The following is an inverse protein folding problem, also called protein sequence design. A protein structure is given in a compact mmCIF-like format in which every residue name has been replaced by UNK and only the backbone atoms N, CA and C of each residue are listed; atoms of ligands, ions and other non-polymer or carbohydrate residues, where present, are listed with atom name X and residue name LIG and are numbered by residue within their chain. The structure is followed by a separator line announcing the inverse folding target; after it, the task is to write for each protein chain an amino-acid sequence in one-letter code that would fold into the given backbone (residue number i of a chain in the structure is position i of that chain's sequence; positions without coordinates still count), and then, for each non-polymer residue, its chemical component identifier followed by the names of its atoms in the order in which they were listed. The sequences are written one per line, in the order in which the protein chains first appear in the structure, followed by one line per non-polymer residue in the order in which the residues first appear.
data_IF_846656467124
#
_entry.id   IF_846656467124
#
_cell.length_a   1.000
_cell.length_b   1.000
_cell.length_c   1.000
_cell.angle_alpha   90.00
_cell.angle_beta   90.00
_cell.angle_gamma   90.00
#
_symmetry.space_group_name_H-M   'P 1'
#
loop_
_entity.id
_entity.type
_entity.pdbx_description
1 polymer ?
#
# COMPACT_ATOMS: atom_id res chain seq x y z
N UNK A 1 4.51 5.80 -20.21
CA UNK A 1 3.99 4.56 -20.18
C UNK A 1 3.06 4.16 -18.49
N UNK A 2 1.50 4.11 -18.66
CA UNK A 2 0.61 4.05 -17.35
C UNK A 2 1.42 2.64 -17.01
N UNK A 3 2.08 2.75 -16.25
CA UNK A 3 2.24 0.99 -15.33
C UNK A 3 1.35 0.74 -14.63
N UNK A 4 0.62 -0.62 -15.79
CA UNK A 4 -0.50 -1.47 -14.64
C UNK A 4 -0.21 -2.10 -13.79
N UNK A 5 -0.83 -1.93 -12.40
CA UNK A 5 -0.66 -2.24 -11.30
C UNK A 5 -1.03 -3.89 -11.19
N UNK A 6 -0.50 -4.88 -10.57
CA UNK A 6 -1.16 -6.34 -10.88
C UNK A 6 -0.50 -6.68 -9.55
N UNK A 7 -2.06 -7.75 -9.30
CA UNK A 7 -1.02 -8.34 -8.23
C UNK A 7 0.06 -9.20 -7.90
N UNK A 8 0.69 -9.59 -6.83
CA UNK A 8 1.91 -10.16 -6.87
C UNK A 8 1.61 -11.64 -6.95
N UNK A 9 0.15 -12.30 -6.37
CA UNK A 9 -0.32 -13.72 -6.38
C UNK A 9 -1.11 -14.20 -7.91
N UNK A 10 -1.73 -13.35 -7.64
CA UNK A 10 -2.81 -13.88 -8.63
C UNK A 10 -2.54 -13.04 -10.28
N UNK A 11 -1.87 -12.19 -10.51
CA UNK A 11 -1.60 -11.51 -11.61
C UNK A 11 -2.78 -10.76 -12.26
N UNK A 12 -4.10 -10.43 -11.44
CA UNK A 12 -4.94 -9.95 -11.56
C UNK A 12 -4.70 -8.59 -11.34
N UNK A 13 -5.07 -7.53 -12.85
CA UNK A 13 -5.06 -6.31 -13.14
C UNK A 13 -6.13 -4.89 -12.03
N UNK A 14 -5.58 -4.34 -11.32
CA UNK A 14 -6.29 -3.23 -10.55
C UNK A 14 -7.03 -2.66 -11.65
N UNK A 15 -8.41 -2.03 -11.17
CA UNK A 15 -9.42 -1.77 -12.21
C UNK A 15 -10.01 -0.65 -11.52
N UNK A 16 -9.02 0.31 -10.66
CA UNK A 16 -9.70 1.51 -10.28
C UNK A 16 -10.67 1.10 -8.77
N UNK A 17 -10.71 0.10 -8.37
CA UNK A 17 -11.66 0.00 -7.11
C UNK A 17 -10.92 -1.22 -6.34
N UNK A 18 -11.38 -1.48 -5.26
CA UNK A 18 -11.35 -2.11 -4.20
C UNK A 18 -9.62 -2.10 -3.17
N UNK A 19 -9.68 -2.37 -2.19
CA UNK A 19 -8.57 -1.89 -1.10
C UNK A 19 -7.10 -2.96 -1.31
N UNK A 20 -6.86 -2.42 -2.25
CA UNK A 20 -5.16 -2.97 -2.63
C UNK A 20 -3.97 -2.63 -1.75
N UNK A 21 -3.58 -3.70 -1.18
CA UNK A 21 -2.27 -3.29 -0.20
C UNK A 21 -0.87 -3.15 -1.05
N UNK A 22 -0.24 -2.06 -0.75
CA UNK A 22 0.95 -2.20 -1.79
C UNK A 22 1.99 -2.79 -0.27
N UNK A 23 3.03 -3.00 -1.51
CA UNK A 23 4.11 -3.81 -0.19
C UNK A 23 5.45 -2.89 -0.49
N UNK A 24 5.44 -1.97 -0.23
CA UNK A 24 6.70 -1.14 0.12
C UNK A 24 8.30 -1.68 1.07
N UNK A 25 9.43 -1.37 0.12
CA UNK A 25 10.59 -2.12 0.82
C UNK A 25 11.40 -1.19 0.49
N UNK A 26 12.48 -0.46 1.54
CA UNK A 26 13.22 0.44 1.48
C UNK A 26 12.95 1.98 1.19
N UNK A 27 11.50 2.34 1.25
CA UNK A 27 10.84 3.44 0.79
C UNK A 27 10.15 3.17 -0.99
N UNK A 28 10.70 2.06 -1.59
CA UNK A 28 10.35 1.41 -2.78
C UNK A 28 9.20 0.33 -2.61
N UNK A 29 8.00 0.97 -3.75
CA UNK A 29 7.09 0.09 -3.42
C UNK A 29 7.22 -0.63 -4.91
N UNK A 30 7.24 -1.82 -4.48
CA UNK A 30 8.53 -3.55 -4.82
C UNK A 30 6.70 -4.68 -5.33
N UNK A 31 5.36 -4.16 -4.76
CA UNK A 31 4.25 -5.06 -5.16
C UNK A 31 3.14 -4.61 -4.52
N UNK A 32 2.11 -5.21 -5.16
CA UNK A 32 0.85 -4.67 -4.60
C UNK A 32 0.41 -6.36 -4.66
N UNK A 33 -1.00 -6.26 -3.30
CA UNK A 33 -1.66 -7.58 -3.61
C UNK A 33 -3.21 -6.84 -3.47
N UNK A 34 -4.15 -7.72 -4.25
CA UNK A 34 -5.61 -7.88 -4.47
C UNK A 34 -6.57 -7.88 -3.11
N UNK A 35 -7.47 -7.51 -2.33
CA UNK A 35 -8.50 -8.27 -1.85
C UNK A 35 -8.26 -9.51 -1.42
N UNK A 36 -8.59 -10.50 -2.86
CA UNK A 36 -8.95 -11.54 -2.40
C UNK A 36 -7.20 -12.69 -2.62
N UNK A 37 -6.54 -11.85 -2.55
CA UNK A 37 -4.86 -12.77 -2.19
C UNK A 37 -4.41 -12.19 -0.76
N UNK A 38 -4.90 -11.08 -0.04
CA UNK A 38 -4.40 -10.50 1.09
C UNK A 38 -4.77 -11.96 2.18
N UNK A 39 -3.97 -12.02 2.91
CA UNK A 39 -4.00 -12.96 4.32
C UNK A 39 -5.57 -11.65 5.29
N UNK A 40 -6.42 -11.86 6.29
CA UNK A 40 -7.04 -11.18 7.03
C UNK A 40 -5.94 -10.27 7.92
N UNK A 41 -4.77 -10.92 8.57
CA UNK A 41 -3.91 -10.57 9.48
C UNK A 41 -2.94 -9.06 8.29
N UNK A 42 -3.22 -9.31 7.06
CA UNK A 42 -2.26 -8.52 5.90
C UNK A 42 -3.23 -7.59 6.08
N UNK A 43 -4.48 -7.86 5.53
CA UNK A 43 -5.80 -6.81 5.80
C UNK A 43 -5.32 -5.64 7.12
N UNK A 44 -5.26 -6.23 8.00
CA UNK A 44 -5.62 -5.98 9.19
C UNK A 44 -4.67 -4.65 9.49
N UNK A 45 -3.09 -5.06 9.29
CA UNK A 45 -2.05 -4.46 9.70
C UNK A 45 -2.44 -2.97 8.22
N UNK A 46 -2.59 -3.54 7.10
CA UNK A 46 -2.61 -2.14 6.43
C UNK A 46 -3.90 -1.07 6.63
N UNK A 47 -4.96 -1.86 7.34
CA UNK A 47 -5.82 -0.65 8.02
C UNK A 47 -5.62 0.22 9.08
N UNK A 48 -4.82 -0.76 9.96
CA UNK A 48 -4.29 -0.19 11.32
C UNK A 48 -3.17 1.25 10.54
N UNK A 49 -2.15 0.65 9.49
CA UNK A 49 -1.44 1.74 8.78
C UNK A 49 -1.98 2.60 8.53
N UNK A 50 -2.55 2.51 7.76
CA UNK A 50 -3.82 3.36 6.43
C UNK A 50 -4.66 4.22 8.13
N UNK A 51 -5.02 3.96 8.76
CA UNK A 51 -5.62 4.99 9.86
C UNK A 51 -4.00 5.77 10.71
N UNK A 52 -3.40 5.08 11.21
CA UNK A 52 -2.33 6.03 11.69
C UNK A 52 -1.14 6.67 11.39
N UNK A 53 -0.71 5.91 9.85
CA UNK A 53 0.04 7.00 9.19
C UNK A 53 -0.36 7.88 8.09
N UNK A 54 0.28 8.49 7.88
CA UNK A 54 0.24 9.93 6.97
C UNK A 54 1.34 9.11 5.71
N UNK A 55 0.98 8.71 4.49
CA UNK A 55 2.14 8.33 3.17
C UNK A 55 2.29 9.28 2.47
N UNK A 56 3.42 9.99 1.96
CA UNK A 56 4.36 10.59 1.29
C UNK A 56 4.95 10.44 0.25
N UNK A 57 5.35 11.34 -0.73
CA UNK A 57 6.25 10.36 -1.20
C UNK A 57 7.61 12.26 -1.01
N UNK A 58 8.94 11.63 -0.69
CA UNK A 58 9.69 12.57 -0.34
C UNK A 58 10.51 13.19 -2.01
N UNK A 59 11.63 14.28 -1.71
CA UNK A 59 12.00 15.11 -2.79
C UNK A 59 12.83 13.86 -3.08
N UNK A 60 13.01 13.19 -2.85
CA UNK A 60 13.89 12.05 -3.36
C UNK A 60 13.25 10.74 -4.02
N UNK A 61 12.10 11.00 -4.54
CA UNK A 61 10.94 9.80 -4.78
C UNK A 61 10.55 8.80 -3.92
N UNK A 62 11.07 9.01 -2.93
CA UNK A 62 10.69 7.41 -1.82
C UNK A 62 9.87 7.59 -1.01
N UNK A 63 8.86 6.31 -0.78
CA UNK A 63 7.54 6.58 -0.15
C UNK A 63 8.05 6.21 1.60
N UNK A 64 7.25 7.13 2.30
CA UNK A 64 7.45 7.29 3.64
C UNK A 64 6.39 7.35 3.93
N UNK A 65 6.03 7.00 5.20
CA UNK A 65 4.90 6.60 6.56
C UNK A 65 5.46 8.04 7.82
N UNK A 66 4.81 8.63 8.21
CA UNK A 66 5.05 9.54 9.35
C UNK A 66 4.00 9.36 10.40
N UNK A 67 4.11 8.98 11.68
CA UNK A 67 2.61 8.91 12.39
C UNK A 67 1.77 10.11 12.17
N UNK A 68 0.05 10.18 11.88
CA UNK A 68 -0.72 10.75 12.66
C UNK A 68 -0.49 10.94 13.69
N UNK A 69 -0.49 12.99 13.48
CA UNK A 69 -0.26 13.33 15.20
C UNK A 69 -1.64 13.02 16.03
N UNK A 70 -1.80 12.09 16.55
CA UNK A 70 -2.98 12.70 17.11
C UNK A 70 -2.72 13.70 18.59
N UNK A 71 -3.72 14.60 17.94
CA UNK A 71 -3.92 15.65 18.70
C UNK A 71 -4.83 14.79 19.86
N UNK A 72 -4.34 15.16 20.81
CA UNK A 72 -4.77 14.62 22.51
C UNK A 72 -5.54 15.51 22.87
#
# INVERSE_FOLDING_TARGET
MSAMIRCDRCRRRYRGHGEWNATARQGVIVGYLCPDCQTPEENAEAEINLATLDYFVGADGLFRGRPKVVSA
#
